data_IF_201218764822
#
_entry.id   IF_201218764822
#
_cell.length_a   1.000
_cell.length_b   1.000
_cell.length_c   1.000
_cell.angle_alpha   90.00
_cell.angle_beta   90.00
_cell.angle_gamma   90.00
#
_symmetry.space_group_name_H-M   'P 1'
#
loop_
_entity.id
_entity.type
_entity.pdbx_description
1 polymer ?
#
# COMPACT_ATOMS: atom_id res chain seq x y z
N UNK A 1 14.10 -9.79 6.83
CA UNK A 1 13.14 -9.73 6.10
C UNK A 1 11.99 -8.93 5.52
N UNK A 2 11.38 -7.86 6.50
CA UNK A 2 10.28 -7.06 6.12
C UNK A 2 10.68 -5.83 5.36
N UNK A 3 12.27 -5.37 6.12
CA UNK A 3 12.63 -4.69 4.91
C UNK A 3 13.16 -4.56 3.77
N UNK A 4 13.27 -5.57 3.83
CA UNK A 4 13.95 -6.40 2.27
C UNK A 4 12.47 -6.55 1.53
N UNK A 5 11.35 -6.99 1.78
CA UNK A 5 10.41 -6.50 1.49
C UNK A 5 10.13 -5.36 1.02
N UNK A 6 9.52 -4.52 1.59
CA UNK A 6 9.29 -2.82 1.72
C UNK A 6 10.19 -2.07 0.62
N UNK A 7 11.57 -2.54 0.91
CA UNK A 7 12.36 -2.14 -0.09
C UNK A 7 12.50 -2.14 -1.74
N UNK A 8 11.67 -3.86 -1.95
CA UNK A 8 11.66 -4.55 -3.14
C UNK A 8 9.63 -3.91 -3.61
N UNK A 9 9.11 -4.05 -3.14
CA UNK A 9 7.64 -3.30 -2.62
C UNK A 9 7.55 -1.91 -3.09
N UNK A 10 8.43 -1.43 -2.75
CA UNK A 10 8.64 0.60 -2.42
C UNK A 10 9.23 0.33 -4.05
N UNK A 11 10.10 -0.36 -4.45
CA UNK A 11 10.89 -0.14 -5.77
C UNK A 11 10.00 -0.25 -7.47
N UNK A 12 8.90 -1.61 -6.86
CA UNK A 12 8.16 -2.14 -7.65
C UNK A 12 7.18 -0.93 -7.88
N UNK A 13 6.36 -0.51 -6.85
CA UNK A 13 5.78 0.62 -7.09
C UNK A 13 6.21 2.16 -7.82
N UNK A 14 7.30 2.57 -7.42
CA UNK A 14 8.10 3.02 -8.30
C UNK A 14 8.09 3.00 -10.01
N UNK A 15 8.56 1.92 -10.05
CA UNK A 15 8.40 1.03 -11.65
C UNK A 15 7.03 1.34 -12.50
N UNK A 16 5.91 0.88 -11.43
CA UNK A 16 5.02 0.81 -11.69
C UNK A 16 4.45 2.14 -12.10
N UNK A 17 4.53 3.20 -11.59
CA UNK A 17 4.05 4.52 -11.37
C UNK A 17 4.60 5.61 -12.10
N UNK A 18 5.68 5.12 -12.38
CA UNK A 18 6.90 6.23 -13.26
C UNK A 18 5.95 6.68 -14.85
N UNK A 19 5.58 5.79 -15.32
CA UNK A 19 4.78 5.77 -16.74
C UNK A 19 3.54 6.55 -16.37
N UNK A 20 3.09 6.91 -15.53
CA UNK A 20 1.55 7.16 -14.58
C UNK A 20 1.37 8.75 -14.64
N UNK A 21 0.76 9.40 -15.20
CA UNK A 21 0.51 11.07 -15.33
C UNK A 21 0.40 11.55 -13.62
N UNK A 22 -0.54 10.70 -12.94
CA UNK A 22 -0.83 10.88 -11.71
C UNK A 22 0.17 10.79 -11.05
N UNK A 23 1.53 10.53 -11.05
CA UNK A 23 2.62 10.30 -10.15
C UNK A 23 3.22 12.06 -10.16
N UNK A 24 3.11 12.58 -11.28
CA UNK A 24 3.77 13.66 -11.43
C UNK A 24 2.95 15.05 -11.34
N UNK A 25 1.38 14.84 -11.75
CA UNK A 25 0.60 15.65 -11.61
C UNK A 25 -1.06 14.98 -10.91
N UNK A 26 -0.68 15.31 -9.51
CA UNK A 26 -1.86 15.07 -8.61
C UNK A 26 -3.32 14.89 -9.33
N UNK A 27 -3.23 16.31 -9.91
CA UNK A 27 -5.30 16.51 -10.61
C UNK A 27 -5.31 15.49 -11.39
N UNK A 28 -4.13 14.33 -11.83
CA UNK A 28 -5.05 13.38 -12.47
C UNK A 28 -5.39 12.21 -12.08
N UNK A 29 -5.66 12.40 -10.67
CA UNK A 29 -5.99 11.62 -9.77
C UNK A 29 -7.68 11.72 -9.96
N UNK A 30 -7.96 13.20 -10.33
CA UNK A 30 -9.60 13.03 -9.95
C UNK A 30 -10.40 13.05 -11.85
N UNK A 31 -9.50 13.36 -12.52
CA UNK A 31 -10.11 13.39 -13.99
C UNK A 31 -10.30 12.15 -14.41
N UNK A 32 -11.88 12.12 -14.57
CA UNK A 32 -12.52 10.56 -14.85
C UNK A 32 -12.63 9.63 -13.58
N UNK A 33 -12.40 10.19 -12.60
CA UNK A 33 -13.49 9.61 -11.39
C UNK A 33 -14.73 9.45 -11.51
N UNK A 34 -15.49 8.47 -11.09
CA UNK A 34 -14.95 7.18 -10.94
C UNK A 34 -14.69 5.92 -11.72
N UNK A 35 -14.66 5.97 -12.93
CA UNK A 35 -14.39 5.55 -14.09
C UNK A 35 -12.92 5.00 -14.75
N UNK A 36 -12.14 5.25 -13.06
CA UNK A 36 -11.02 4.51 -13.79
C UNK A 36 -10.63 2.97 -13.64
N UNK A 37 -10.21 3.11 -15.00
CA UNK A 37 -9.63 1.38 -15.40
C UNK A 37 -8.32 1.07 -14.33
N UNK A 38 -8.18 0.16 -13.85
CA UNK A 38 -6.97 -0.15 -13.15
C UNK A 38 -6.12 -0.96 -13.58
N UNK A 39 -4.88 -0.91 -14.40
CA UNK A 39 -4.29 -1.91 -15.05
C UNK A 39 -3.34 -3.03 -14.55
N UNK A 40 -3.06 -3.65 -14.94
CA UNK A 40 -2.41 -4.91 -14.31
C UNK A 40 -0.76 -4.85 -12.86
N UNK A 41 -0.39 -3.59 -13.42
CA UNK A 41 0.59 -3.33 -12.62
C UNK A 41 -0.41 -2.75 -11.40
N UNK A 42 -1.30 -1.69 -11.68
CA UNK A 42 -1.05 -1.20 -10.18
C UNK A 42 -2.41 -2.62 -9.23
N UNK A 43 -2.87 -3.20 -10.05
CA UNK A 43 -3.73 -4.21 -9.27
C UNK A 43 -2.74 -5.52 -8.70
N UNK A 44 -1.45 -5.34 -9.48
CA UNK A 44 -0.48 -6.52 -8.95
C UNK A 44 -0.08 -5.85 -7.64
N UNK A 45 0.34 -4.54 -7.76
CA UNK A 45 1.26 -3.49 -6.64
C UNK A 45 -0.03 -3.85 -5.21
N UNK A 46 -1.00 -3.74 -5.63
CA UNK A 46 -2.82 -3.55 -4.36
C UNK A 46 -2.20 -5.10 -3.71
N UNK A 47 -2.76 -6.10 -4.70
CA UNK A 47 -3.31 -7.42 -4.03
C UNK A 47 -1.73 -7.99 -3.42
N UNK A 48 -0.14 -8.14 -3.89
CA UNK A 48 0.89 -7.82 -3.14
C UNK A 48 0.85 -7.44 -1.64
N UNK A 49 0.49 -5.92 -1.85
CA UNK A 49 1.09 -5.33 -0.48
C UNK A 49 -0.41 -5.56 0.24
N UNK A 50 -1.40 -5.90 0.21
CA UNK A 50 -2.66 -6.04 0.48
C UNK A 50 -2.75 -7.77 1.76
N UNK A 51 -2.55 -8.42 0.63
CA UNK A 51 -2.08 -9.75 1.01
C UNK A 51 -0.91 -9.92 2.38
N UNK A 52 0.47 -8.94 2.18
CA UNK A 52 1.56 -8.80 2.74
C UNK A 52 1.06 -8.66 3.96
N UNK A 53 0.45 -6.94 4.26
CA UNK A 53 -0.39 -6.67 5.53
C UNK A 53 -1.02 -7.34 6.23
N UNK A 54 -2.12 -8.36 5.57
CA UNK A 54 -2.92 -9.12 5.83
C UNK A 54 -1.85 -10.39 6.86
N UNK A 55 -1.17 -11.09 6.32
CA UNK A 55 -0.01 -11.96 6.50
C UNK A 55 0.72 -11.29 7.70
N UNK A 56 1.19 -10.40 7.88
CA UNK A 56 2.15 -9.73 9.02
C UNK A 56 0.54 -9.25 9.82
N UNK A 57 -0.71 -9.48 9.82
CA UNK A 57 -1.57 -9.06 10.82
C UNK A 57 -1.54 -10.38 11.51
N UNK A 58 -1.59 -11.44 10.76
CA UNK A 58 -2.01 -12.94 11.14
C UNK A 58 -0.41 -13.15 12.30
N UNK A 59 0.54 -12.73 11.52
CA UNK A 59 2.43 -13.71 11.88
C UNK A 59 2.12 -12.64 13.54
N UNK A 60 1.65 -11.80 13.79
CA UNK A 60 1.88 -10.91 14.91
C UNK A 60 1.68 -11.32 16.17
N UNK A 61 0.38 -12.42 15.91
CA UNK A 61 -0.30 -12.99 17.01
C UNK A 61 0.73 -14.45 17.67
N UNK A 62 1.27 -14.74 16.93
CA UNK A 62 2.15 -15.77 16.75
C UNK A 62 3.37 -15.91 17.06
N UNK A 63 3.82 -14.25 16.91
CA UNK A 63 5.50 -13.50 17.40
C UNK A 63 5.22 -13.07 18.92
N UNK A 64 6.21 -13.20 19.33
CA UNK A 64 6.60 -12.70 21.05
C UNK A 64 5.80 -11.14 21.07
N UNK A 65 4.65 -10.83 22.24
CA UNK A 65 4.35 -9.83 22.46
C UNK A 65 4.96 -8.96 22.81
N UNK A 66 5.51 -7.76 21.75
CA UNK A 66 6.31 -6.48 22.45
C UNK A 66 5.12 -5.50 22.79
N UNK A 67 5.88 -4.51 23.50
CA UNK A 67 5.06 -3.02 24.51
C UNK A 67 4.14 -2.99 23.43
N UNK A 68 4.79 -2.73 22.03
CA UNK A 68 4.35 -1.79 20.63
C UNK A 68 3.34 -3.06 20.00
N UNK A 69 3.05 -3.98 20.49
CA UNK A 69 1.80 -4.98 19.63
C UNK A 69 1.01 -3.94 19.32
N UNK A 70 0.00 -3.81 20.20
CA UNK A 70 -1.44 -3.12 19.70
C UNK A 70 -1.26 -1.59 19.47
N UNK A 71 0.11 -0.71 19.33
CA UNK A 71 0.36 0.36 18.53
C UNK A 71 0.46 -0.33 16.75
N UNK A 72 0.88 -1.40 16.59
CA UNK A 72 1.29 -2.21 15.22
C UNK A 72 0.29 -2.66 15.16
N UNK A 73 -0.59 -3.32 15.38
CA UNK A 73 -1.81 -4.22 15.06
C UNK A 73 -2.39 -3.13 14.54
N UNK A 74 -3.06 -2.27 15.50
CA UNK A 74 -3.89 -0.97 15.42
C UNK A 74 -3.51 -0.68 13.12
N UNK A 75 -2.31 -0.02 13.48
CA UNK A 75 -1.50 0.36 12.41
C UNK A 75 -1.69 -0.26 10.99
N UNK A 76 -1.80 -1.88 11.28
CA UNK A 76 -1.93 -2.37 9.87
C UNK A 76 -3.57 -2.91 9.74
N UNK A 77 -4.40 -2.98 10.29
CA UNK A 77 -5.66 -2.54 10.65
C UNK A 77 -6.56 -1.22 9.80
N UNK A 78 -5.52 -0.30 9.71
CA UNK A 78 -5.77 0.73 9.44
C UNK A 78 -5.38 1.34 7.96
N UNK A 79 -4.29 0.61 7.40
CA UNK A 79 -3.95 0.57 6.27
C UNK A 79 -4.78 -0.67 5.54
N UNK A 80 -4.92 -1.88 6.19
CA UNK A 80 -5.68 -2.67 5.42
C UNK A 80 -7.11 -2.12 4.78
N UNK A 81 -7.64 -1.43 6.08
CA UNK A 81 -9.10 -1.13 5.93
C UNK A 81 -9.26 0.44 4.58
N UNK A 82 -7.61 1.51 4.62
CA UNK A 82 -7.65 2.24 3.86
C UNK A 82 -7.46 1.31 2.40
N UNK A 83 -6.95 0.78 2.35
CA UNK A 83 -6.48 -0.06 1.05
C UNK A 83 -8.07 -0.54 0.53
N UNK A 84 -8.51 -1.27 1.02
CA UNK A 84 -9.89 -1.19 0.88
C UNK A 84 -10.83 -1.11 0.56
N UNK A 85 -11.18 0.50 1.11
CA UNK A 85 -11.73 1.63 1.22
C UNK A 85 -11.31 1.96 -0.39
N UNK A 86 -9.83 2.76 -0.50
CA UNK A 86 -9.54 3.01 -2.11
C UNK A 86 -9.96 2.17 -2.99
N UNK A 87 -9.96 0.73 -2.99
CA UNK A 87 -10.03 -0.22 -4.07
C UNK A 87 -11.56 -0.18 -4.46
N UNK A 88 -12.30 -0.54 -3.24
CA UNK A 88 -13.87 -0.45 -3.43
C UNK A 88 -14.52 0.96 -4.27
N UNK A 89 -13.87 2.30 -3.43
CA UNK A 89 -14.43 3.52 -4.16
C UNK A 89 -13.64 3.62 -5.36
N UNK A 90 -13.08 2.92 -5.88
CA UNK A 90 -12.35 3.34 -7.31
C UNK A 90 -11.40 4.58 -7.48
N UNK A 91 -10.80 4.63 -5.67
CA UNK A 91 -9.56 5.71 -5.51
C UNK A 91 -8.42 4.86 -5.80
N UNK A 92 -8.51 4.25 -7.02
CA UNK A 92 -6.59 3.53 -6.95
C UNK A 92 -5.69 4.52 -7.09
N UNK A 93 -6.03 5.72 -8.08
CA UNK A 93 -5.00 6.51 -8.85
C UNK A 93 -4.62 6.90 -7.39
N UNK A 94 -4.99 7.07 -6.37
CA UNK A 94 -4.76 8.17 -4.88
C UNK A 94 -4.17 7.42 -4.29
N UNK A 95 -4.88 6.29 -3.94
CA UNK A 95 -4.06 4.85 -2.77
C UNK A 95 -2.75 4.27 -3.67
N UNK A 96 -2.47 4.16 -4.66
CA UNK A 96 -1.25 3.96 -5.52
C UNK A 96 -0.04 5.05 -4.87
N UNK A 97 -0.26 6.32 -4.83
CA UNK A 97 0.45 6.92 -4.95
C UNK A 97 0.52 7.03 -3.02
N UNK A 98 -0.56 6.71 -2.35
CA UNK A 98 -0.49 6.63 -0.73
C UNK A 98 0.61 5.19 -0.24
N UNK A 99 0.32 4.06 -1.15
CA UNK A 99 1.07 3.19 -0.70
C UNK A 99 2.17 3.30 -1.15
N UNK A 100 3.02 4.03 -2.37
CA UNK A 100 4.02 4.32 -2.61
C UNK A 100 4.75 5.17 -1.42
N UNK A 101 4.37 6.12 -0.78
CA UNK A 101 5.08 6.86 -0.15
C UNK A 101 4.40 6.35 1.49
N UNK A 102 4.03 5.28 1.79
CA UNK A 102 3.78 4.37 2.90
C UNK A 102 4.19 3.49 2.99
N UNK A 103 4.94 2.52 1.71
CA UNK A 103 6.01 1.79 1.93
C UNK A 103 7.76 2.20 2.06
N UNK A 104 7.69 3.59 1.73
CA UNK A 104 8.95 4.26 1.72
C UNK A 104 9.34 4.48 3.44
N UNK A 105 8.35 4.72 3.95
CA UNK A 105 7.96 5.42 4.92
C UNK A 105 8.10 3.96 6.21
N UNK A 106 7.64 2.87 5.89
CA UNK A 106 7.54 1.52 6.81
C UNK A 106 9.32 0.78 6.45
N UNK A 107 10.44 1.38 5.48
CA UNK A 107 11.59 1.05 5.42
C UNK A 107 12.19 1.31 6.60
N UNK A 108 11.91 2.73 7.14
CA UNK A 108 12.70 3.38 8.07
C UNK A 108 12.18 2.70 9.36
N UNK A 109 10.63 2.59 9.70
CA UNK A 109 10.35 1.64 10.92
C UNK A 109 10.81 0.75 10.90
N UNK A 110 10.98 -0.17 10.57
CA UNK A 110 11.71 -1.38 11.01
C UNK A 110 12.96 -1.86 11.00
#
# INVERSE_FOLDING_TARGET
WRCLYYSSIFIYGLVALWSKPWLWDIKYCYYGYPYHAVSDDIWWYYMISISFYWSLSISQFFDVKRKDFWQMFIHHKATIILMCFSWVGNLTRIGALVLLIHDCADIFLE
#
